data_IF_901335271303
#
_entry.id   IF_901335271303
#
_cell.length_a   1.000
_cell.length_b   1.000
_cell.length_c   1.000
_cell.angle_alpha   90.00
_cell.angle_beta   90.00
_cell.angle_gamma   90.00
#
_symmetry.space_group_name_H-M   'P 1'
#
loop_
_entity.id
_entity.type
_entity.pdbx_description
1 polymer ?
#
# COMPACT_ATOMS: atom_id res chain seq x y z
N UNK A 1 2.26 0.79 -13.72
CA UNK A 1 3.24 2.37 -12.79
C UNK A 1 3.89 3.05 -14.34
N UNK A 2 4.01 2.06 -15.15
CA UNK A 2 4.78 2.71 -16.40
C UNK A 2 3.77 3.22 -17.07
N UNK A 3 2.68 2.95 -16.80
CA UNK A 3 1.57 4.01 -17.78
C UNK A 3 0.87 5.34 -16.93
N UNK A 4 1.60 5.23 -15.57
CA UNK A 4 1.20 6.63 -15.36
C UNK A 4 2.39 7.77 -15.15
N UNK A 5 4.29 6.56 -15.27
CA UNK A 5 4.95 7.57 -15.59
C UNK A 5 4.68 8.36 -17.17
N UNK A 6 4.49 7.41 -17.70
CA UNK A 6 4.26 8.36 -19.31
C UNK A 6 2.88 9.15 -19.62
N UNK A 7 1.81 9.19 -18.51
CA UNK A 7 0.98 9.79 -19.15
C UNK A 7 0.94 11.24 -17.68
N UNK A 8 0.31 11.17 -16.73
CA UNK A 8 0.23 11.91 -16.25
C UNK A 8 1.12 12.75 -15.27
N UNK A 9 2.21 11.96 -14.97
CA UNK A 9 3.02 12.12 -14.11
C UNK A 9 3.90 13.32 -15.13
N UNK A 10 4.52 12.39 -16.35
CA UNK A 10 5.27 13.15 -17.58
C UNK A 10 4.52 14.56 -17.48
N UNK A 11 2.99 14.71 -17.57
CA UNK A 11 2.19 15.92 -17.79
C UNK A 11 2.42 16.74 -16.82
N UNK A 12 2.40 16.46 -15.71
CA UNK A 12 2.89 17.45 -14.60
C UNK A 12 4.41 17.45 -13.95
N UNK A 13 4.80 16.87 -14.64
CA UNK A 13 6.20 17.31 -14.56
C UNK A 13 6.97 18.29 -15.69
N UNK A 14 6.25 18.15 -16.78
CA UNK A 14 6.14 18.88 -18.12
C UNK A 14 5.89 20.59 -17.66
N UNK A 15 4.66 20.18 -16.67
CA UNK A 15 3.96 22.08 -16.70
C UNK A 15 4.49 22.27 -16.05
N UNK A 16 5.33 21.97 -14.74
CA UNK A 16 5.75 22.48 -13.21
C UNK A 16 7.49 22.87 -14.57
N UNK A 17 8.20 22.17 -15.02
CA UNK A 17 9.22 22.76 -15.64
C UNK A 17 9.20 23.92 -16.50
N UNK A 18 7.95 24.13 -17.71
CA UNK A 18 7.39 25.50 -18.30
C UNK A 18 7.31 26.31 -17.13
N UNK A 19 6.37 26.25 -15.83
CA UNK A 19 6.58 27.47 -15.05
C UNK A 19 7.38 27.39 -13.77
N UNK A 20 8.74 26.59 -14.54
CA UNK A 20 9.95 27.38 -13.78
C UNK A 20 9.60 27.13 -12.12
N UNK A 21 9.18 25.69 -11.90
CA UNK A 21 8.82 25.40 -10.34
C UNK A 21 10.11 24.87 -9.50
N UNK A 22 10.73 24.13 -10.20
CA UNK A 22 12.03 22.84 -10.15
C UNK A 22 13.11 23.81 -9.66
N UNK A 23 13.46 24.65 -10.50
CA UNK A 23 14.24 25.74 -10.00
C UNK A 23 14.52 27.09 -8.96
N UNK A 24 13.36 27.08 -8.50
CA UNK A 24 12.97 27.63 -7.61
C UNK A 24 13.20 26.82 -6.49
N UNK A 25 13.01 25.46 -6.26
CA UNK A 25 12.90 24.88 -4.82
C UNK A 25 14.74 25.20 -4.11
N UNK A 26 14.80 25.80 -3.19
CA UNK A 26 15.97 25.98 -2.31
C UNK A 26 16.42 24.54 -1.94
N UNK A 27 15.75 23.61 -1.42
CA UNK A 27 16.29 22.38 -1.40
C UNK A 27 16.40 21.33 -1.79
N UNK A 28 16.37 21.78 -2.99
CA UNK A 28 16.66 20.68 -4.49
C UNK A 28 17.96 20.16 -4.32
N UNK A 29 18.15 18.83 -4.33
CA UNK A 29 19.42 18.03 -4.34
C UNK A 29 19.25 17.70 -5.76
N UNK A 30 21.01 18.03 -7.00
CA UNK A 30 20.54 17.56 -8.41
C UNK A 30 21.29 16.03 -8.12
N UNK A 31 20.87 15.27 -8.28
CA UNK A 31 21.49 13.67 -8.13
C UNK A 31 22.11 13.65 -9.82
N UNK A 32 23.39 13.18 -9.64
CA UNK A 32 24.26 13.24 -10.56
C UNK A 32 25.14 11.63 -10.94
N UNK A 33 24.40 10.93 -9.37
CA UNK A 33 24.99 9.21 -9.96
C UNK A 33 24.11 8.60 -9.22
N UNK A 34 23.16 7.43 -9.17
CA UNK A 34 22.92 6.61 -8.29
C UNK A 34 23.68 4.94 -8.32
N UNK A 35 24.06 4.14 -7.60
CA UNK A 35 24.44 3.02 -7.46
C UNK A 35 24.08 1.59 -7.67
N UNK A 36 23.96 1.00 -8.17
CA UNK A 36 23.52 -0.29 -7.97
C UNK A 36 24.13 -1.44 -7.02
N UNK A 37 23.57 -1.94 -6.33
CA UNK A 37 23.56 -3.17 -5.52
C UNK A 37 22.69 -2.99 -4.23
N UNK A 38 22.87 -4.24 -3.35
CA UNK A 38 22.46 -3.92 -2.19
C UNK A 38 22.07 -2.68 -1.04
N UNK A 39 22.91 -2.37 -1.43
CA UNK A 39 23.04 -0.55 -0.73
C UNK A 39 23.80 0.48 -1.42
N UNK A 40 22.47 0.86 -2.41
CA UNK A 40 22.79 1.93 -3.45
C UNK A 40 23.10 3.34 -2.74
N UNK A 41 24.10 4.14 -3.48
CA UNK A 41 24.64 5.34 -2.63
C UNK A 41 23.70 6.55 -4.04
N UNK A 42 23.17 7.23 -3.42
CA UNK A 42 23.00 8.42 -4.27
C UNK A 42 24.09 9.53 -4.36
N UNK A 43 24.45 10.10 -5.41
CA UNK A 43 25.12 11.22 -5.24
C UNK A 43 24.72 12.37 -5.81
N UNK A 44 25.55 13.36 -5.33
CA UNK A 44 24.61 14.85 -5.54
C UNK A 44 25.79 15.64 -5.37
N UNK A 45 25.87 16.80 -6.03
CA UNK A 45 26.91 17.89 -6.26
C UNK A 45 25.75 19.49 -5.42
N UNK A 46 26.71 19.97 -4.61
CA UNK A 46 26.23 21.10 -3.80
C UNK A 46 26.14 22.04 -4.58
N UNK A 47 25.81 22.94 -4.04
CA UNK A 47 26.29 24.74 -4.73
C UNK A 47 27.51 25.03 -4.89
N UNK A 48 28.06 24.69 -3.32
CA UNK A 48 29.70 25.12 -3.09
C UNK A 48 30.74 24.16 -4.39
N UNK A 49 30.18 23.06 -5.17
CA UNK A 49 30.82 22.31 -5.53
C UNK A 49 31.57 21.21 -4.95
N UNK A 50 30.62 20.81 -3.83
CA UNK A 50 31.04 19.93 -2.83
C UNK A 50 30.23 18.30 -3.39
N UNK A 51 31.20 17.45 -3.29
CA UNK A 51 29.91 16.36 -3.76
C UNK A 51 29.14 15.11 -2.53
N UNK A 52 28.47 14.98 -2.09
CA UNK A 52 27.80 14.43 -1.47
C UNK A 52 27.46 12.86 -1.70
N UNK A 53 27.64 11.53 -0.86
CA UNK A 53 27.51 10.53 -1.23
C UNK A 53 26.46 10.28 -0.09
N UNK A 54 25.39 9.89 0.10
CA UNK A 54 24.94 8.82 0.90
C UNK A 54 24.29 7.87 0.66
N UNK A 55 24.00 6.35 1.07
CA UNK A 55 23.15 5.18 1.41
C UNK A 55 21.68 5.77 1.02
N UNK A 56 20.91 5.14 -0.22
CA UNK A 56 20.15 5.72 -0.46
C UNK A 56 19.05 5.28 0.75
N UNK A 57 18.91 3.76 1.14
CA UNK A 57 18.36 3.28 2.26
C UNK A 57 18.36 4.32 3.78
N UNK A 58 19.26 4.94 3.76
CA UNK A 58 19.70 5.96 4.90
C UNK A 58 18.65 7.68 4.86
N UNK A 59 18.56 7.81 3.64
CA UNK A 59 17.40 8.76 3.22
C UNK A 59 16.05 8.77 4.07
N UNK A 60 15.86 9.85 4.58
CA UNK A 60 14.35 9.87 5.06
C UNK A 60 13.66 10.23 3.55
N UNK A 61 12.26 10.41 3.92
CA UNK A 61 10.87 10.65 3.32
C UNK A 61 11.03 12.03 2.53
N UNK A 62 11.43 13.06 3.70
CA UNK A 62 11.47 14.01 3.20
C UNK A 62 12.84 14.44 2.24
N UNK A 63 13.93 13.78 3.06
CA UNK A 63 14.53 13.96 1.80
C UNK A 63 15.07 13.52 0.15
N UNK A 64 14.13 12.15 0.41
CA UNK A 64 14.09 11.80 -0.88
C UNK A 64 12.89 12.47 -1.68
N UNK A 65 12.38 13.30 -1.47
CA UNK A 65 11.34 14.12 -1.98
C UNK A 65 12.07 15.69 -2.32
N UNK A 66 13.58 16.12 -1.78
CA UNK A 66 13.93 16.70 -2.61
C UNK A 66 15.28 16.16 -3.53
N UNK A 67 15.00 15.13 -4.01
CA UNK A 67 15.46 14.58 -4.69
C UNK A 67 15.42 15.01 -6.35
N UNK A 68 15.93 15.79 -7.19
CA UNK A 68 15.78 15.95 -8.52
C UNK A 68 16.97 15.17 -9.44
N UNK A 69 16.74 15.11 -10.86
CA UNK A 69 18.11 14.66 -11.83
C UNK A 69 17.44 15.57 -13.17
N UNK A 70 18.77 15.76 -13.55
CA UNK A 70 18.51 16.47 -14.93
C UNK A 70 18.22 15.52 -16.25
N UNK A 71 16.63 16.14 -16.60
CA UNK A 71 15.79 15.29 -17.82
C UNK A 71 16.14 16.16 -19.33
N UNK A 72 15.64 15.72 -19.74
CA UNK A 72 15.65 16.16 -21.26
C UNK A 72 15.27 17.58 -21.06
N UNK A 73 13.90 17.96 -20.44
CA UNK A 73 13.12 19.15 -20.42
C UNK A 73 13.72 19.95 -19.46
N UNK A 74 14.62 19.83 -18.60
CA UNK A 74 15.41 20.43 -17.50
C UNK A 74 15.02 19.38 -16.00
N UNK A 75 14.72 20.12 -15.18
CA UNK A 75 15.16 19.42 -13.83
C UNK A 75 13.74 18.07 -13.76
N UNK A 76 13.65 17.24 -12.89
CA UNK A 76 12.72 15.79 -12.55
C UNK A 76 12.79 15.42 -11.80
N UNK A 77 11.52 15.75 -10.61
CA UNK A 77 12.03 14.35 -9.50
C UNK A 77 12.28 13.37 -9.52
N UNK A 78 13.15 13.14 -8.93
CA UNK A 78 13.08 11.44 -8.90
C UNK A 78 11.63 10.75 -7.19
N UNK A 79 11.34 11.53 -6.76
CA UNK A 79 9.95 11.10 -6.14
C UNK A 79 8.63 10.54 -7.40
N UNK A 80 8.01 9.21 -7.08
CA UNK A 80 7.24 8.97 -7.84
C UNK A 80 5.85 9.88 -8.20
N UNK A 81 5.41 9.79 -7.01
CA UNK A 81 3.97 10.34 -6.61
C UNK A 81 4.34 11.83 -6.63
N UNK A 82 3.37 12.30 -7.41
CA UNK A 82 3.44 13.95 -7.43
C UNK A 82 1.72 14.53 -7.62
N UNK A 83 2.22 15.52 -6.85
CA UNK A 83 0.34 16.41 -7.37
C UNK A 83 0.26 17.02 -8.16
N UNK A 84 -1.00 18.13 -8.58
CA UNK A 84 -1.38 18.17 -9.91
C UNK A 84 -0.40 19.48 -10.16
N UNK A 85 0.31 20.15 -9.51
CA UNK A 85 1.42 21.23 -9.56
C UNK A 85 2.62 20.41 -9.86
N UNK A 86 3.11 19.40 -9.89
CA UNK A 86 4.63 18.25 -10.44
C UNK A 86 5.08 18.13 -9.56
N UNK A 87 5.01 19.08 -7.91
CA UNK A 87 5.88 18.91 -6.94
C UNK A 87 5.36 17.66 -6.21
N UNK A 88 6.30 16.89 -5.49
CA UNK A 88 6.52 15.74 -4.85
C UNK A 88 5.05 15.52 -3.92
N UNK A 89 4.38 14.71 -3.77
CA UNK A 89 3.23 14.53 -3.05
C UNK A 89 3.93 13.81 -1.95
N UNK A 90 3.32 14.32 -0.92
CA UNK A 90 3.15 13.91 0.84
C UNK A 90 2.38 12.91 1.19
N UNK A 91 3.38 11.87 1.71
CA UNK A 91 2.86 10.65 2.57
C UNK A 91 1.52 11.03 3.09
N UNK A 92 1.45 11.74 3.63
CA UNK A 92 0.18 11.88 5.09
C UNK A 92 -0.96 12.43 3.77
N UNK A 93 -0.67 13.18 2.93
CA UNK A 93 -1.79 13.88 1.90
C UNK A 93 -2.74 12.97 1.10
N UNK A 94 -1.97 11.41 1.35
CA UNK A 94 -2.98 10.30 0.92
C UNK A 94 -4.15 10.10 1.34
N UNK A 95 -3.74 10.48 3.25
CA UNK A 95 -5.33 10.57 3.83
C UNK A 95 -6.72 11.74 3.22
N UNK A 96 -6.37 12.32 2.54
CA UNK A 96 -7.21 13.52 2.28
C UNK A 96 -7.56 12.85 1.17
N UNK A 97 -6.67 12.26 -0.19
CA UNK A 97 -7.25 11.66 -1.44
C UNK A 97 -8.51 10.22 -0.90
N UNK A 98 -8.02 9.67 0.49
CA UNK A 98 -8.85 8.39 0.71
C UNK A 98 -10.48 9.07 1.41
N UNK A 99 -10.24 10.16 1.87
CA UNK A 99 -11.26 10.96 2.75
C UNK A 99 -12.22 11.45 1.43
N UNK A 100 -11.90 12.11 0.59
CA UNK A 100 -12.51 12.97 -0.71
C UNK A 100 -12.90 11.45 -1.49
N UNK A 101 -12.49 9.93 -1.46
CA UNK A 101 -12.69 9.30 -2.47
C UNK A 101 -14.17 7.88 -1.17
N UNK A 102 -13.64 8.06 -0.01
CA UNK A 102 -14.59 7.59 0.99
C UNK A 102 -15.99 8.86 1.05
N UNK A 103 -16.19 9.94 1.37
CA UNK A 103 -17.78 10.95 0.62
C UNK A 103 -18.01 10.71 -0.62
N UNK A 104 -17.22 10.69 -1.82
CA UNK A 104 -18.44 10.26 -3.08
C UNK A 104 -18.95 8.49 -2.47
N UNK A 105 -18.37 7.84 -2.04
CA UNK A 105 -18.72 6.61 -1.62
C UNK A 105 -20.34 6.42 -1.04
N UNK A 106 -19.81 7.44 -0.07
CA UNK A 106 -21.29 7.66 0.92
C UNK A 106 -22.22 8.25 0.05
N UNK A 107 -21.69 9.40 -0.82
CA UNK A 107 -22.88 9.78 -1.44
C UNK A 107 -23.66 8.92 -2.06
N UNK A 108 -22.71 8.29 -3.35
CA UNK A 108 -23.46 7.18 -4.19
C UNK A 108 -24.02 5.91 -3.47
N UNK A 109 -23.60 5.45 -2.24
CA UNK A 109 -23.62 4.01 -1.89
C UNK A 109 -25.02 4.09 -0.95
N UNK A 110 -24.94 5.18 0.44
CA UNK A 110 -26.01 5.23 0.98
C UNK A 110 -27.61 4.84 0.23
N UNK A 111 -28.14 4.72 0.63
CA UNK A 111 -29.95 4.34 0.36
C UNK A 111 -30.42 5.60 0.76
N UNK A 112 -30.92 6.77 -0.08
CA UNK A 112 -31.64 7.64 0.03
C UNK A 112 -32.38 7.74 0.69
N UNK A 113 -33.47 6.95 1.04
CA UNK A 113 -34.55 6.79 2.64
C UNK A 113 -33.64 6.50 3.70
N UNK A 114 -32.02 6.50 3.78
CA UNK A 114 -31.64 6.40 5.07
C UNK A 114 -30.08 7.65 5.10
N UNK A 115 -30.30 8.55 4.36
CA UNK A 115 -29.50 9.93 4.63
C UNK A 115 -29.84 10.28 5.74
N UNK A 116 -28.83 10.51 6.65
CA UNK A 116 -29.39 11.13 8.35
C UNK A 116 -29.54 10.62 9.01
N UNK A 117 -30.23 8.99 9.11
CA UNK A 117 -30.51 7.94 10.05
C UNK A 117 -29.06 7.25 10.63
N UNK A 118 -29.12 7.22 12.12
CA UNK A 118 -27.96 6.33 12.77
C UNK A 118 -26.46 6.46 11.75
N UNK A 119 -26.18 7.47 12.76
CA UNK A 119 -24.49 7.59 12.44
C UNK A 119 -23.28 6.55 12.65
N UNK A 120 -23.92 5.66 13.38
CA UNK A 120 -23.27 4.01 13.43
C UNK A 120 -23.76 3.38 12.86
N UNK A 121 -24.38 3.21 11.41
CA UNK A 121 -24.90 2.41 10.71
C UNK A 121 -24.39 2.81 9.22
N UNK A 122 -22.67 1.76 8.97
CA UNK A 122 -22.22 1.85 7.64
C UNK A 122 -22.87 1.61 6.56
N UNK A 123 -23.62 2.46 5.46
CA UNK A 123 -24.07 1.66 4.32
C UNK A 123 -23.10 1.80 2.45
N UNK A 124 -21.74 2.64 3.03
CA UNK A 124 -20.70 2.66 2.33
C UNK A 124 -19.30 2.10 2.87
N UNK A 125 -18.68 1.27 2.42
CA UNK A 125 -16.96 1.16 2.76
C UNK A 125 -16.20 2.12 3.16
N UNK A 126 -15.71 2.45 4.03
CA UNK A 126 -14.82 3.15 4.47
C UNK A 126 -13.20 2.43 4.24
N UNK A 127 -12.30 3.05 3.53
CA UNK A 127 -10.75 2.71 3.59
C UNK A 127 -9.88 3.87 4.22
N UNK A 128 -8.92 3.72 4.31
CA UNK A 128 -7.74 4.44 4.24
C UNK A 128 -6.75 3.95 4.01
N UNK A 129 -5.33 4.97 3.56
CA UNK A 129 -4.49 4.38 3.20
C UNK A 129 -3.73 2.82 3.54
N UNK A 130 -3.97 2.44 4.83
CA UNK A 130 -3.43 1.69 6.46
C UNK A 130 -4.52 0.33 5.68
N UNK A 131 -5.89 0.70 5.45
CA UNK A 131 -6.71 -0.44 5.06
C UNK A 131 -6.26 -0.94 3.78
N UNK A 132 -5.58 -0.58 2.78
CA UNK A 132 -5.35 -0.87 1.21
C UNK A 132 -4.37 -2.47 1.90
N UNK A 133 -3.13 -1.88 2.58
CA UNK A 133 -1.95 -2.82 2.65
C UNK A 133 -2.69 -4.29 4.03
N UNK A 134 -3.25 -3.49 4.38
CA UNK A 134 -4.50 -5.11 5.56
C UNK A 134 -4.98 -5.49 3.95
N UNK A 135 -6.34 -5.02 3.41
CA UNK A 135 -6.57 -6.01 2.73
C UNK A 135 -5.65 -6.98 1.64
N UNK A 136 -4.49 -6.06 1.11
CA UNK A 136 -3.28 -7.21 0.42
C UNK A 136 -3.04 -8.00 1.35
N UNK A 137 -2.92 -8.18 2.61
CA UNK A 137 -2.08 -9.00 3.51
C UNK A 137 -3.12 -10.47 3.50
N UNK A 138 -4.41 -9.93 3.87
CA UNK A 138 -5.61 -10.99 4.40
C UNK A 138 -5.90 -11.51 2.33
N UNK A 139 -5.82 -10.64 1.46
CA UNK A 139 -5.93 -11.50 0.07
C UNK A 139 -5.01 -11.93 -0.04
N UNK A 140 -3.81 -11.87 0.54
CA UNK A 140 -2.31 -12.68 -0.06
C UNK A 140 -2.28 -13.42 1.01
N UNK A 141 -3.10 -13.49 2.21
CA UNK A 141 -3.05 -14.99 2.94
C UNK A 141 -4.03 -15.45 2.08
N UNK A 142 -5.17 -15.59 2.04
CA UNK A 142 -6.30 -16.55 0.97
C UNK A 142 -5.50 -17.29 -0.34
N UNK A 143 -5.15 -16.06 -0.85
CA UNK A 143 -4.25 -16.96 -2.03
C UNK A 143 -3.27 -17.60 -1.47
N UNK A 144 -2.31 -17.92 -0.87
CA UNK A 144 -1.18 -18.73 0.09
C UNK A 144 -2.14 -19.96 0.51
N UNK A 145 -3.37 -19.80 1.26
CA UNK A 145 -4.02 -21.13 2.02
C UNK A 145 -4.37 -21.82 0.59
N UNK A 146 -4.90 -21.15 -0.17
CA UNK A 146 -5.86 -21.77 -1.43
C UNK A 146 -4.91 -22.62 -2.18
N UNK A 147 -3.98 -21.61 -2.72
CA UNK A 147 -2.85 -22.56 -3.13
C UNK A 147 -2.14 -23.90 -2.83
N UNK A 148 -1.67 -23.31 -1.27
CA UNK A 148 -1.30 -24.67 -0.50
C UNK A 148 -1.36 -26.20 -0.34
N UNK A 149 -3.46 -25.47 -0.50
CA UNK A 149 -4.34 -26.99 -0.51
C UNK A 149 -4.65 -27.10 -1.68
N UNK A 150 -5.57 -26.28 -2.76
CA UNK A 150 -5.75 -26.68 -4.07
C UNK A 150 -4.72 -27.21 -5.18
N UNK A 151 -3.96 -26.79 -5.33
CA UNK A 151 -2.50 -26.75 -6.57
C UNK A 151 -1.59 -27.92 -5.74
N UNK A 152 -1.46 -28.38 -4.74
CA UNK A 152 -0.17 -29.44 -4.41
C UNK A 152 -0.64 -30.53 -3.80
N UNK A 153 -2.06 -30.48 -3.47
CA UNK A 153 -2.80 -31.93 -2.79
C UNK A 153 -1.78 -32.08 -1.85
N UNK A 154 -1.31 -31.76 -1.25
CA UNK A 154 0.36 -32.10 -0.07
C UNK A 154 -1.13 -32.86 0.66
N UNK A 155 -0.36 -34.44 1.12
CA UNK A 155 -0.48 -34.76 2.46
C UNK A 155 -0.32 -33.95 3.46
N UNK A 156 -1.03 -34.15 4.94
CA UNK A 156 -0.77 -33.57 6.25
C UNK A 156 0.91 -33.73 6.16
N UNK A 157 1.45 -33.95 6.17
CA UNK A 157 2.93 -34.52 5.63
C UNK A 157 4.10 -33.72 4.95
N UNK A 158 3.86 -33.87 3.73
CA UNK A 158 3.92 -32.73 2.46
C UNK A 158 3.69 -31.22 2.94
N UNK A 159 2.52 -31.09 3.28
CA UNK A 159 2.11 -29.14 4.48
C UNK A 159 3.32 -29.23 5.32
N UNK A 160 4.03 -30.43 6.10
CA UNK A 160 5.10 -29.71 6.89
C UNK A 160 6.05 -29.57 6.21
N UNK A 161 6.76 -30.66 5.67
CA UNK A 161 8.08 -30.46 4.50
C UNK A 161 7.84 -28.87 3.72
N UNK A 162 6.78 -28.63 3.30
CA UNK A 162 6.61 -27.41 2.17
C UNK A 162 6.82 -26.71 3.83
N UNK A 163 6.41 -26.22 4.63
CA UNK A 163 6.94 -24.74 6.07
C UNK A 163 8.00 -25.32 6.19
N UNK A 164 8.55 -26.29 6.16
CA UNK A 164 10.04 -26.40 6.59
C UNK A 164 10.74 -25.63 5.40
N UNK A 165 10.48 -25.77 4.46
CA UNK A 165 11.39 -25.47 2.99
C UNK A 165 11.02 -23.58 2.55
N UNK A 166 9.93 -23.42 2.66
CA UNK A 166 9.43 -22.00 2.20
C UNK A 166 8.91 -21.23 3.32
N UNK A 167 8.63 -21.88 4.49
CA UNK A 167 8.02 -21.17 5.47
C UNK A 167 6.52 -21.18 5.44
N UNK A 168 5.85 -20.81 6.35
CA UNK A 168 4.52 -20.70 6.27
C UNK A 168 3.89 -19.59 5.75
N UNK A 169 2.49 -19.41 5.28
CA UNK A 169 1.66 -18.23 4.40
C UNK A 169 2.01 -17.23 5.21
N UNK A 170 2.23 -17.19 6.14
CA UNK A 170 2.16 -16.55 7.43
C UNK A 170 3.91 -15.49 6.98
N UNK A 171 4.59 -16.12 7.27
CA UNK A 171 5.92 -15.62 6.72
C UNK A 171 6.30 -15.24 5.42
N UNK A 172 5.87 -15.97 4.64
CA UNK A 172 5.58 -15.72 2.87
C UNK A 172 4.68 -13.88 3.07
N UNK A 173 3.61 -13.92 4.07
CA UNK A 173 2.69 -12.18 3.63
C UNK A 173 4.09 -11.88 4.46
N UNK A 174 4.53 -11.96 5.84
CA UNK A 174 5.44 -11.03 6.52
C UNK A 174 6.42 -10.40 4.96
N UNK A 175 6.70 -11.39 4.46
CA UNK A 175 8.25 -11.03 3.61
C UNK A 175 7.44 -10.04 2.44
N UNK A 176 6.45 -10.47 2.16
CA UNK A 176 5.70 -9.50 1.22
C UNK A 176 5.30 -7.91 1.09
N UNK A 177 4.85 -8.05 3.02
CA UNK A 177 4.79 -6.48 3.50
C UNK A 177 6.19 -5.75 3.97
N UNK A 178 7.10 -6.88 3.86
CA UNK A 178 8.37 -6.17 4.53
C UNK A 178 8.03 -5.67 5.67
N UNK A 179 7.69 -6.77 6.92
CA UNK A 179 7.52 -6.52 8.46
C UNK A 179 8.65 -6.59 8.71
N UNK A 180 9.36 -6.29 9.89
CA UNK A 180 10.45 -6.71 10.89
C UNK A 180 10.15 -7.60 12.12
N UNK A 181 9.07 -7.98 12.24
CA UNK A 181 8.40 -8.53 13.20
C UNK A 181 7.30 -9.32 12.41
N UNK A 182 6.98 -10.61 12.96
CA UNK A 182 5.54 -11.21 12.97
C UNK A 182 4.33 -10.66 13.93
N UNK A 183 4.93 -10.78 14.98
CA UNK A 183 4.34 -9.98 16.11
C UNK A 183 3.22 -8.67 15.80
N UNK A 184 3.86 -7.60 14.99
CA UNK A 184 3.28 -6.32 14.17
C UNK A 184 2.12 -7.06 13.19
N UNK A 185 2.50 -8.09 12.46
CA UNK A 185 1.89 -8.47 11.23
C UNK A 185 0.21 -8.97 11.63
N UNK A 186 0.49 -9.86 12.71
CA UNK A 186 -0.67 -10.76 13.75
C UNK A 186 -1.41 -9.93 14.34
N UNK A 187 -0.79 -9.19 15.14
CA UNK A 187 -1.65 -7.64 16.08
C UNK A 187 -2.51 -6.60 15.66
N UNK A 188 -1.64 -6.21 14.11
CA UNK A 188 -2.02 -4.90 14.32
C UNK A 188 -3.01 -5.11 12.79
N UNK A 189 -2.55 -6.33 11.98
CA UNK A 189 -3.56 -6.65 10.83
C UNK A 189 -4.76 -7.59 11.06
N UNK A 190 -4.18 -8.37 11.93
CA UNK A 190 -5.54 -9.62 12.01
C UNK A 190 -6.33 -10.22 13.18
N UNK A 191 -6.16 -9.63 13.97
CA UNK A 191 -7.29 -9.47 15.18
C UNK A 191 -8.58 -9.91 15.01
N UNK A 192 -9.34 -9.31 13.86
CA UNK A 192 -10.89 -9.74 13.34
C UNK A 192 -10.92 -11.16 12.73
N UNK A 193 -9.55 -11.57 12.52
CA UNK A 193 -9.52 -12.88 11.20
C UNK A 193 -8.86 -13.93 12.24
N UNK A 194 -8.03 -13.86 12.70
CA UNK A 194 -7.63 -14.89 13.86
C UNK A 194 -8.82 -16.01 14.49
N UNK A 195 -9.77 -15.24 14.34
CA UNK A 195 -10.73 -15.90 15.11
C UNK A 195 -11.82 -16.30 14.24
N UNK A 196 -11.91 -16.24 13.15
CA UNK A 196 -12.13 -16.83 12.08
C UNK A 196 -11.57 -18.02 11.29
N UNK A 197 -12.31 -19.06 11.81
CA UNK A 197 -11.75 -20.32 11.42
C UNK A 197 -11.39 -20.45 9.86
N UNK A 198 -10.85 -19.35 9.03
CA UNK A 198 -10.51 -19.73 7.29
C UNK A 198 -10.02 -20.68 7.16
N UNK A 199 -9.33 -21.51 8.24
CA UNK A 199 -9.50 -23.06 7.30
C UNK A 199 -10.83 -24.45 7.51
N UNK A 200 -11.80 -23.99 8.60
CA UNK A 200 -13.32 -24.36 8.33
C UNK A 200 -13.76 -23.56 6.76
N UNK A 201 -13.85 -22.02 6.67
CA UNK A 201 -14.06 -21.93 5.94
C UNK A 201 -13.64 -21.52 4.74
N UNK A 202 -12.23 -22.59 4.18
CA UNK A 202 -11.39 -22.89 3.06
C UNK A 202 -12.10 -24.15 2.68
N UNK A 203 -12.18 -25.23 3.64
CA UNK A 203 -12.61 -26.47 3.24
C UNK A 203 -14.01 -26.53 2.80
N UNK A 204 -15.25 -25.80 2.96
CA UNK A 204 -16.57 -26.17 2.47
C UNK A 204 -16.78 -25.11 1.49
N UNK A 205 -15.98 -24.81 0.38
CA UNK A 205 -15.57 -24.64 -0.56
C UNK A 205 -16.18 -25.65 -1.74
N UNK A 206 -17.68 -25.95 -2.06
CA UNK A 206 -18.18 -27.19 -3.34
C UNK A 206 -16.77 -26.58 -4.67
N UNK A 207 -16.29 -27.36 -5.22
CA UNK A 207 -15.62 -27.51 -6.25
C UNK A 207 -15.08 -26.73 -6.96
N UNK A 208 -14.18 -26.43 -7.51
CA UNK A 208 -13.18 -26.07 -8.37
C UNK A 208 -13.63 -25.77 -10.04
N UNK A 209 -14.26 -24.82 -10.63
CA UNK A 209 -13.95 -24.41 -11.20
C UNK A 209 -12.54 -24.01 -12.34
N UNK A 210 -11.98 -24.85 -13.48
CA UNK A 210 -10.55 -24.74 -14.04
C UNK A 210 -10.57 -23.50 -14.24
N UNK A 211 -10.48 -22.54 -13.52
CA UNK A 211 -10.04 -21.11 -13.46
C UNK A 211 -8.51 -20.73 -12.93
N UNK A 212 -7.58 -20.25 -13.55
CA UNK A 212 -6.08 -19.90 -13.14
C UNK A 212 -6.13 -19.23 -11.86
N UNK A 213 -7.10 -18.66 -11.35
CA UNK A 213 -7.20 -18.46 -9.97
C UNK A 213 -8.81 -18.77 -9.85
N UNK A 214 -8.94 -19.62 -8.50
CA UNK A 214 -9.69 -19.81 -7.91
C UNK A 214 -10.98 -18.53 -7.97
N UNK A 215 -12.00 -18.25 -8.14
CA UNK A 215 -12.83 -16.93 -8.00
C UNK A 215 -12.76 -16.70 -6.51
N UNK A 216 -11.97 -16.29 -6.09
CA UNK A 216 -11.82 -15.64 -4.34
C UNK A 216 -12.47 -14.28 -4.55
N UNK A 217 -13.42 -13.91 -5.07
CA UNK A 217 -14.47 -12.89 -5.04
C UNK A 217 -15.56 -13.78 -4.13
N UNK A 218 -15.89 -14.97 -4.73
CA UNK A 218 -17.24 -15.91 -3.53
C UNK A 218 -16.57 -15.92 -2.01
N UNK A 219 -15.27 -16.42 -1.85
CA UNK A 219 -14.43 -16.43 -0.69
C UNK A 219 -14.64 -15.47 -0.07
N UNK A 220 -13.98 -14.23 -0.77
CA UNK A 220 -14.41 -12.89 -0.12
C UNK A 220 -15.41 -12.30 0.68
N UNK A 221 -16.67 -12.51 -0.69
CA UNK A 221 -18.01 -12.28 -0.27
C UNK A 221 -18.57 -12.78 1.21
N UNK A 222 -17.70 -14.31 1.24
CA UNK A 222 -18.72 -14.93 2.22
C UNK A 222 -17.89 -14.88 3.18
N UNK A 223 -16.53 -14.12 3.92
CA UNK A 223 -15.78 -13.52 4.73
C UNK A 223 -16.36 -12.55 5.09
N UNK A 224 -16.53 -11.58 4.61
CA UNK A 224 -17.36 -10.42 4.50
C UNK A 224 -18.52 -10.54 5.09
N UNK A 225 -19.19 -11.66 4.70
CA UNK A 225 -20.57 -12.06 5.60
C UNK A 225 -20.56 -12.69 6.83
N UNK A 226 -19.42 -13.25 6.70
CA UNK A 226 -19.20 -14.41 8.26
C UNK A 226 -18.48 -13.68 9.60
N UNK A 227 -17.48 -12.53 8.83
CA UNK A 227 -17.11 -11.61 9.86
C UNK A 227 -17.99 -10.27 10.28
N UNK A 228 -18.46 -10.15 11.67
CA UNK A 228 -18.44 -8.95 12.21
C UNK A 228 -17.75 -7.52 11.46
N UNK A 229 -18.49 -6.84 10.87
CA UNK A 229 -17.71 -5.59 10.05
C UNK A 229 -16.19 -4.96 10.29
N UNK A 230 -15.71 -6.10 10.01
CA UNK A 230 -14.13 -5.65 10.07
C UNK A 230 -13.82 -4.16 9.23
N UNK A 231 -14.06 -3.19 9.90
CA UNK A 231 -13.52 -1.80 9.95
C UNK A 231 -12.28 -1.60 10.46
N UNK A 232 -11.37 -0.99 10.09
CA UNK A 232 -10.37 -0.22 10.42
C UNK A 232 -10.28 0.78 10.97
N UNK A 233 -10.92 1.38 12.50
CA UNK A 233 -11.67 2.15 12.70
C UNK A 233 -10.46 3.28 13.81
N UNK A 234 -10.03 2.28 14.04
CA UNK A 234 -8.66 2.58 15.07
C UNK A 234 -7.79 3.56 14.24
N UNK A 235 -7.85 4.30 13.73
CA UNK A 235 -7.18 6.13 14.22
C UNK A 235 -7.37 7.40 14.73
N UNK A 236 -8.68 6.79 15.08
CA UNK A 236 -8.92 8.43 15.77
C UNK A 236 -8.92 8.06 17.02
N UNK A 237 -7.46 8.92 17.60
CA UNK A 237 -7.19 8.30 18.75
C UNK A 237 -6.30 9.49 19.15
N UNK A 238 -6.42 10.77 18.61
CA UNK A 238 -6.00 12.12 19.12
C UNK A 238 -6.99 12.90 19.57
N UNK A 239 -6.98 12.42 21.08
CA UNK A 239 -7.35 13.34 22.25
C UNK A 239 -6.47 14.60 22.57
N UNK A 240 -7.13 15.97 22.03
CA UNK A 240 -6.57 17.36 22.26
C UNK A 240 -6.26 17.48 23.86
N UNK A 241 -5.36 18.07 24.20
CA UNK A 241 -5.04 18.23 25.40
C UNK A 241 -4.83 19.76 26.01
N UNK A 242 -5.62 20.79 25.08
CA UNK A 242 -5.30 21.92 25.84
C UNK A 242 -5.38 21.72 27.39
N UNK A 243 -4.81 22.64 28.11
CA UNK A 243 -4.37 24.13 27.94
C UNK A 243 -3.06 24.41 28.45
#
# INVERSE_FOLDING_TARGET
METYCDSSRALAVRGAQQARRYERLKERRVVTEITRGLSPLVVWRCPDGSIVRRELNSLTVNERMTLFVEGEHGLEPLWLWLNEQGLPFQVHSWDGVFTAANRRCDTVLTPRQRLGLDPHKVYAPYATPHSARHSFALYMLVVLNSLMDQRYGLTPEDRRDFRHLYGDPWFMVQNLLGHASRETTVERYLAPVADLQLRSMLADAVDPVPAPMPELDAVFARIARESEGIQDVDDFGWTGGGT
#
